data_IF_852520935157
#
_entry.id   IF_852520935157
#
_cell.length_a   1.000
_cell.length_b   1.000
_cell.length_c   1.000
_cell.angle_alpha   90.00
_cell.angle_beta   90.00
_cell.angle_gamma   90.00
#
_symmetry.space_group_name_H-M   'P 1'
#
loop_
_entity.id
_entity.type
_entity.pdbx_description
1 polymer ?
#
# COMPACT_ATOMS: atom_id res chain seq x y z
N UNK A 1 1.61 -46.99 -31.34
CA UNK A 1 2.06 -45.96 -30.42
C UNK A 1 2.05 -44.67 -30.94
N UNK A 2 1.65 -44.05 -32.27
CA UNK A 2 1.89 -42.95 -32.38
C UNK A 2 0.46 -42.13 -32.02
N UNK A 3 -0.51 -42.77 -31.77
CA UNK A 3 -2.12 -42.14 -31.40
C UNK A 3 -1.97 -41.52 -29.74
N UNK A 4 -1.27 -42.55 -29.18
CA UNK A 4 -0.82 -42.30 -27.70
C UNK A 4 -0.22 -41.00 -27.19
N UNK A 5 0.78 -41.14 -28.34
CA UNK A 5 1.35 -39.74 -28.32
C UNK A 5 0.92 -38.34 -28.87
N UNK A 6 0.36 -38.53 -29.44
CA UNK A 6 -0.72 -37.28 -30.21
C UNK A 6 -1.42 -37.10 -28.93
N UNK A 7 -1.81 -37.89 -28.37
CA UNK A 7 -3.33 -37.81 -27.31
C UNK A 7 -2.93 -37.05 -26.07
N UNK A 8 -1.64 -37.15 -25.21
CA UNK A 8 -0.49 -37.19 -24.75
C UNK A 8 -0.26 -35.92 -24.95
N UNK A 9 0.44 -35.61 -25.95
CA UNK A 9 1.16 -34.02 -26.51
C UNK A 9 -0.26 -33.44 -26.40
N UNK A 10 -1.39 -33.26 -26.87
CA UNK A 10 -2.95 -32.80 -26.86
C UNK A 10 -3.01 -31.96 -25.50
N UNK A 11 -2.76 -33.05 -24.11
CA UNK A 11 -2.97 -32.90 -22.95
C UNK A 11 -1.66 -31.88 -22.69
N UNK A 12 -0.79 -31.44 -22.71
CA UNK A 12 0.69 -31.03 -22.44
C UNK A 12 0.64 -29.63 -23.09
N UNK A 13 0.41 -29.04 -24.30
CA UNK A 13 0.54 -28.09 -25.11
C UNK A 13 -0.11 -27.07 -25.52
N UNK A 14 -1.09 -26.54 -25.27
CA UNK A 14 -1.52 -25.10 -24.83
C UNK A 14 -1.10 -24.10 -24.66
N UNK A 15 -0.11 -23.72 -25.64
CA UNK A 15 0.21 -22.42 -25.26
C UNK A 15 -1.02 -21.21 -24.62
N UNK A 16 -0.96 -20.79 -23.59
CA UNK A 16 -1.67 -19.97 -23.36
C UNK A 16 -2.33 -19.05 -24.33
N UNK A 17 -3.31 -18.83 -24.43
CA UNK A 17 -4.11 -18.10 -25.61
C UNK A 17 -4.69 -16.65 -25.13
N UNK A 18 -4.24 -16.71 -24.03
CA UNK A 18 -5.09 -15.30 -23.01
C UNK A 18 -4.09 -14.76 -22.25
N UNK A 19 -4.10 -13.65 -21.49
CA UNK A 19 -3.80 -13.23 -19.76
C UNK A 19 -4.61 -14.14 -18.74
N UNK A 20 -5.56 -14.04 -19.03
CA UNK A 20 -6.56 -14.74 -17.95
C UNK A 20 -6.15 -16.19 -17.99
N UNK A 21 -5.50 -16.90 -19.04
CA UNK A 21 -5.37 -18.29 -18.99
C UNK A 21 -3.97 -18.35 -18.37
N UNK A 22 -2.82 -17.51 -18.33
CA UNK A 22 -1.49 -17.47 -17.96
C UNK A 22 -2.02 -17.10 -16.19
N UNK A 23 -3.00 -16.62 -16.09
CA UNK A 23 -3.37 -16.19 -14.51
C UNK A 23 -3.71 -17.69 -13.65
N UNK A 24 -5.00 -18.42 -14.58
CA UNK A 24 -5.58 -19.53 -13.77
C UNK A 24 -4.57 -20.44 -14.28
N UNK A 25 -3.34 -20.38 -14.95
CA UNK A 25 -2.43 -21.92 -14.78
C UNK A 25 -1.46 -21.36 -13.76
N UNK A 26 -1.00 -20.18 -12.99
CA UNK A 26 -0.45 -19.40 -12.20
C UNK A 26 -1.17 -19.57 -10.39
N UNK A 27 -2.62 -19.73 -10.79
CA UNK A 27 -3.34 -20.12 -9.39
C UNK A 27 -3.75 -21.81 -9.03
N UNK A 28 -3.49 -22.07 -10.63
CA UNK A 28 -3.30 -24.18 -10.59
C UNK A 28 -1.90 -24.49 -10.02
N UNK A 29 -1.01 -24.12 -10.61
CA UNK A 29 0.62 -24.58 -9.91
C UNK A 29 0.42 -23.65 -8.36
N UNK A 30 -0.03 -23.06 -7.71
CA UNK A 30 -0.19 -22.48 -6.73
C UNK A 30 -0.49 -23.67 -5.17
N UNK A 31 -2.00 -23.75 -6.36
CA UNK A 31 -2.73 -25.26 -5.55
C UNK A 31 -2.11 -26.78 -5.65
N UNK A 32 -1.39 -26.36 -6.56
CA UNK A 32 -0.57 -28.16 -6.89
C UNK A 32 0.94 -27.58 -5.47
N UNK A 33 0.91 -26.70 -4.54
CA UNK A 33 2.10 -26.20 -3.91
C UNK A 33 3.78 -26.44 -4.92
N UNK A 34 3.30 -25.66 -5.89
CA UNK A 34 4.85 -25.60 -6.82
C UNK A 34 5.11 -23.85 -6.73
N UNK A 35 3.87 -23.26 -6.52
CA UNK A 35 4.02 -21.88 -6.39
C UNK A 35 4.01 -21.14 -4.96
N UNK A 36 4.69 -20.74 -4.07
CA UNK A 36 4.16 -20.19 -2.51
C UNK A 36 3.16 -18.83 -3.00
N UNK A 37 2.79 -18.18 -1.81
CA UNK A 37 1.71 -17.28 -2.34
C UNK A 37 2.61 -16.20 -2.67
N UNK A 38 4.36 -15.68 -2.23
CA UNK A 38 4.61 -14.33 -2.46
C UNK A 38 5.18 -14.88 -3.77
N UNK A 39 5.20 -15.65 -4.31
CA UNK A 39 6.20 -15.89 -5.68
C UNK A 39 4.38 -15.75 -6.88
N UNK A 40 3.60 -16.14 -6.30
CA UNK A 40 2.32 -15.92 -7.05
C UNK A 40 1.95 -14.62 -7.29
N UNK A 41 2.01 -14.36 -6.06
CA UNK A 41 1.52 -12.45 -5.89
C UNK A 41 2.53 -11.30 -6.76
N UNK A 42 3.99 -11.69 -6.68
CA UNK A 42 4.91 -11.10 -7.71
C UNK A 42 4.56 -11.61 -9.24
N UNK A 43 4.23 -12.97 -9.63
CA UNK A 43 4.24 -12.77 -10.91
C UNK A 43 2.80 -12.36 -11.17
N UNK A 44 1.93 -12.49 -10.86
CA UNK A 44 0.85 -11.88 -10.96
C UNK A 44 0.33 -9.71 -11.26
N UNK A 45 1.14 -9.64 -10.07
CA UNK A 45 1.43 -8.04 -9.95
C UNK A 45 2.64 -7.58 -11.49
N UNK A 46 3.16 -8.47 -11.78
CA UNK A 46 4.30 -8.74 -12.69
C UNK A 46 3.47 -8.42 -14.23
N UNK A 47 2.53 -9.79 -14.19
CA UNK A 47 1.35 -9.53 -15.68
C UNK A 47 0.58 -8.60 -15.45
N UNK A 48 0.22 -8.27 -14.61
CA UNK A 48 -0.55 -7.04 -14.63
C UNK A 48 -0.18 -5.73 -14.60
N UNK A 49 0.72 -5.31 -14.06
CA UNK A 49 1.99 -3.80 -14.59
C UNK A 49 1.43 -3.25 -15.85
N UNK A 50 1.39 -4.34 -17.69
CA UNK A 50 1.19 -3.46 -18.24
C UNK A 50 -0.18 -2.68 -19.10
N UNK A 51 -1.28 -3.34 -18.11
CA UNK A 51 -2.66 -2.70 -18.00
C UNK A 51 -3.19 -1.84 -17.36
N UNK A 52 -2.14 -1.91 -16.16
CA UNK A 52 -2.62 -0.60 -15.01
C UNK A 52 -1.69 0.95 -15.69
N UNK A 53 -2.32 1.70 -15.03
CA UNK A 53 -2.18 3.19 -15.17
C UNK A 53 -1.58 3.59 -14.21
N UNK A 54 -0.68 4.85 -14.72
CA UNK A 54 -0.40 5.85 -13.14
C UNK A 54 -1.43 6.94 -12.43
N UNK A 55 -2.41 6.42 -13.25
CA UNK A 55 -3.03 7.14 -12.43
C UNK A 55 -4.27 6.58 -11.30
N UNK A 56 -4.13 5.27 -11.81
CA UNK A 56 -4.40 4.27 -10.19
C UNK A 56 -3.83 4.23 -9.37
N UNK A 57 -2.65 4.71 -9.16
CA UNK A 57 -1.57 4.35 -8.45
C UNK A 57 -1.12 5.72 -7.64
N UNK A 58 -0.63 6.82 -8.62
CA UNK A 58 -0.34 7.72 -7.93
C UNK A 58 -0.48 8.83 -6.89
N UNK A 59 0.36 9.44 -6.01
CA UNK A 59 -0.47 9.89 -4.81
C UNK A 59 -0.95 11.24 -5.24
N UNK A 60 -2.24 11.44 -5.17
CA UNK A 60 -3.15 12.53 -5.63
C UNK A 60 -2.72 13.72 -5.32
N UNK A 61 -2.91 15.12 -6.17
CA UNK A 61 -2.11 16.42 -6.10
C UNK A 61 -2.84 16.91 -4.36
N UNK A 62 -4.08 16.43 -4.12
CA UNK A 62 -4.09 17.08 -2.23
C UNK A 62 -3.34 16.35 -1.49
N UNK A 63 -3.05 15.26 -1.51
CA UNK A 63 -2.12 14.32 -0.76
C UNK A 63 -0.41 14.24 -0.92
N UNK A 64 -0.28 15.46 -1.75
CA UNK A 64 1.08 15.97 -2.53
C UNK A 64 1.64 16.38 -1.17
N UNK A 65 3.30 16.07 -0.89
CA UNK A 65 3.89 16.71 0.32
C UNK A 65 5.00 17.39 -0.29
N UNK A 66 4.68 18.51 -0.42
CA UNK A 66 5.37 19.48 -1.31
C UNK A 66 6.18 20.83 -0.69
N UNK A 67 7.51 21.52 -0.83
CA UNK A 67 7.77 22.38 -0.37
C UNK A 67 7.78 23.55 -1.14
N UNK A 68 7.65 24.69 -0.50
CA UNK A 68 7.29 26.30 -1.29
C UNK A 68 8.78 26.56 -1.33
N UNK A 69 8.86 27.16 -2.73
CA UNK A 69 10.06 27.99 -3.08
C UNK A 69 10.60 29.11 -2.23
N UNK A 70 11.77 29.02 -1.46
CA UNK A 70 11.86 30.22 -0.32
C UNK A 70 11.87 29.91 0.63
N UNK A 71 10.95 28.02 1.03
CA UNK A 71 10.97 28.14 2.54
C UNK A 71 12.45 28.32 3.04
N UNK A 72 12.50 28.19 4.63
CA UNK A 72 14.09 28.50 5.57
C UNK A 72 14.29 27.16 5.56
N UNK A 73 15.06 26.91 6.18
CA UNK A 73 16.28 25.25 6.25
C UNK A 73 15.40 24.85 7.31
N UNK A 74 15.12 25.43 7.90
CA UNK A 74 14.02 25.49 9.62
C UNK A 74 12.71 24.72 9.57
N UNK A 75 12.40 25.27 8.18
CA UNK A 75 10.98 24.90 7.89
C UNK A 75 11.19 23.38 7.06
N UNK A 76 11.66 23.70 6.12
CA UNK A 76 12.43 22.28 5.38
C UNK A 76 12.46 21.54 6.11
N UNK A 77 13.22 21.28 7.30
CA UNK A 77 13.54 20.32 7.78
C UNK A 77 12.46 19.74 9.34
N UNK A 78 11.44 20.70 9.67
CA UNK A 78 10.49 20.45 10.00
C UNK A 78 9.32 19.47 9.19
N UNK A 79 9.27 20.09 8.07
CA UNK A 79 8.52 19.21 6.83
C UNK A 79 8.84 18.06 6.44
N UNK A 80 10.23 17.55 6.83
CA UNK A 80 11.07 16.46 6.22
C UNK A 80 10.98 15.72 7.31
N UNK A 81 10.94 16.02 8.54
CA UNK A 81 10.60 15.28 9.48
C UNK A 81 9.19 14.81 9.91
N UNK A 82 8.19 15.74 9.18
CA UNK A 82 6.67 15.05 9.79
C UNK A 82 6.35 14.35 8.95
N UNK A 83 6.58 14.32 7.57
CA UNK A 83 6.47 13.09 6.53
C UNK A 83 7.53 12.02 6.06
N UNK A 84 8.50 12.56 6.41
CA UNK A 84 9.44 10.86 6.55
C UNK A 84 10.16 10.77 5.02
N UNK A 85 9.74 11.39 4.37
CA UNK A 85 10.02 11.05 2.84
C UNK A 85 11.41 11.27 2.27
N UNK A 86 11.64 10.56 1.05
CA UNK A 86 13.36 10.84 0.51
C UNK A 86 13.09 12.29 -0.47
N UNK A 87 12.12 12.49 -0.94
CA UNK A 87 11.90 13.84 -2.08
C UNK A 87 10.72 14.18 -1.72
N UNK A 88 10.71 15.49 -1.84
CA UNK A 88 9.87 16.64 -2.04
C UNK A 88 9.87 17.61 -3.42
N UNK A 89 8.64 17.37 -3.74
CA UNK A 89 8.49 18.66 -5.20
C UNK A 89 8.50 19.82 -4.35
N UNK A 90 9.13 21.07 -5.44
CA UNK A 90 8.97 22.04 -4.60
C UNK A 90 8.70 23.28 -5.86
N UNK A 91 7.29 23.57 -5.36
CA UNK A 91 6.68 24.57 -5.61
C UNK A 91 6.87 26.04 -5.74
N UNK A 92 6.28 27.24 -7.04
CA UNK A 92 6.83 28.15 -6.58
C UNK A 92 5.39 28.92 -6.67
N UNK A 93 4.40 29.75 -7.65
CA UNK A 93 3.46 30.44 -6.95
C UNK A 93 2.07 29.35 -6.28
N UNK A 94 1.87 28.08 -7.30
CA UNK A 94 0.94 27.78 -7.31
C UNK A 94 1.36 26.13 -7.05
N UNK A 95 0.77 24.74 -6.55
CA UNK A 95 0.81 23.36 -6.86
C UNK A 95 1.05 23.08 -8.45
N UNK A 96 1.08 24.20 -9.37
CA UNK A 96 1.22 23.50 -10.74
C UNK A 96 2.91 23.83 -11.42
N UNK A 97 3.16 24.79 -10.82
CA UNK A 97 4.62 25.76 -10.85
C UNK A 97 5.49 24.61 -10.23
N UNK A 98 6.06 23.59 -10.43
CA UNK A 98 6.72 22.55 -10.28
C UNK A 98 8.42 23.18 -10.57
N UNK A 99 8.84 23.78 -9.66
CA UNK A 99 10.54 24.14 -9.68
C UNK A 99 11.31 22.76 -9.55
N UNK A 100 11.37 22.16 -8.92
CA UNK A 100 12.07 20.84 -9.34
C UNK A 100 11.99 19.97 -8.08
N UNK A 101 12.69 18.97 -7.52
CA UNK A 101 12.80 18.55 -6.53
C UNK A 101 13.94 18.67 -5.31
N UNK A 102 13.82 18.25 -4.41
CA UNK A 102 14.13 18.51 -3.12
C UNK A 102 14.43 17.12 -2.88
N UNK A 103 15.71 16.79 -2.17
CA UNK A 103 15.79 15.33 -1.26
C UNK A 103 16.50 15.32 -0.30
N UNK A 104 15.87 14.91 1.31
CA UNK A 104 15.56 15.38 2.28
C UNK A 104 17.53 15.17 2.80
N UNK A 105 18.28 14.10 2.00
CA UNK A 105 19.84 13.81 2.32
C UNK A 105 20.57 14.90 1.70
N UNK A 106 20.20 15.92 0.74
CA UNK A 106 20.84 17.32 0.35
C UNK A 106 20.30 18.49 1.37
N UNK A 107 19.24 18.45 2.49
CA UNK A 107 19.47 19.11 3.25
C UNK A 107 19.87 18.66 4.50
N UNK A 108 20.07 17.44 4.81
CA UNK A 108 21.06 17.45 5.92
C UNK A 108 22.44 17.37 5.96
N UNK A 109 22.47 17.62 4.41
CA UNK A 109 24.03 17.82 3.65
C UNK A 109 24.34 19.31 3.84
N UNK A 110 23.46 20.25 4.45
CA UNK A 110 23.65 21.43 3.62
C UNK A 110 23.67 22.41 5.63
N UNK A 111 22.59 21.37 6.07
CA UNK A 111 22.78 22.14 7.63
C UNK A 111 24.05 20.91 8.40
N UNK A 112 24.50 19.95 8.03
CA UNK A 112 25.82 19.49 8.63
C UNK A 112 27.20 20.28 8.49
N UNK A 113 27.19 20.77 7.05
CA UNK A 113 27.70 21.98 6.59
C UNK A 113 27.81 23.23 6.58
N UNK A 114 26.37 23.68 7.95
CA UNK A 114 26.03 25.25 7.63
C UNK A 114 26.18 25.91 6.20
N UNK A 115 25.81 25.25 5.61
CA UNK A 115 26.04 25.56 4.24
C UNK A 115 24.06 25.78 3.10
N UNK A 116 24.26 26.56 1.94
CA UNK A 116 23.02 26.96 1.19
C UNK A 116 22.29 25.45 0.76
N UNK A 117 21.11 25.73 0.51
CA UNK A 117 20.78 24.42 -0.46
C UNK A 117 21.05 23.90 -1.56
N UNK A 118 21.98 22.94 -1.82
CA UNK A 118 22.06 22.56 -3.71
C UNK A 118 21.02 23.17 -4.64
N UNK A 119 21.16 23.12 -5.83
CA UNK A 119 20.26 23.13 -7.01
C UNK A 119 19.21 21.69 -6.95
N UNK A 120 18.01 22.16 -7.46
CA UNK A 120 16.85 21.47 -6.78
C UNK A 120 17.31 20.41 -8.12
N UNK A 121 16.94 19.16 -8.17
CA UNK A 121 16.91 18.25 -9.19
C UNK A 121 15.98 18.26 -10.17
N UNK A 122 16.14 17.82 -11.13
CA UNK A 122 14.94 17.97 -12.04
C UNK A 122 13.83 17.24 -11.94
N UNK A 123 12.91 17.68 -12.14
CA UNK A 123 11.00 17.25 -11.60
C UNK A 123 10.74 16.30 -13.27
N UNK A 124 10.84 15.35 -13.55
CA UNK A 124 10.15 14.54 -14.84
C UNK A 124 8.48 14.38 -14.54
N UNK A 125 7.70 15.58 -15.95
CA UNK A 125 7.12 15.06 -16.17
C UNK A 125 6.24 13.69 -16.35
N UNK A 126 5.23 12.98 -15.91
CA UNK A 126 4.75 11.88 -16.98
C UNK A 126 3.17 11.92 -17.22
N UNK A 127 2.29 11.44 -17.60
CA UNK A 127 0.91 11.65 -18.22
C UNK A 127 -0.03 10.74 -17.59
N UNK A 128 -0.77 10.52 -17.07
CA UNK A 128 -1.73 10.02 -16.34
C UNK A 128 -2.05 8.54 -16.96
N UNK A 129 -2.14 8.39 -18.47
CA UNK A 129 -2.39 7.86 -18.98
C UNK A 129 -1.08 6.75 -18.97
N UNK A 130 0.26 6.93 -18.78
CA UNK A 130 1.00 6.15 -19.06
C UNK A 130 1.05 5.16 -18.21
N UNK A 131 1.47 3.72 -18.84
CA UNK A 131 1.63 2.42 -18.19
C UNK A 131 2.59 2.16 -17.04
N UNK A 132 2.23 1.47 -15.91
CA UNK A 132 3.43 1.23 -15.08
C UNK A 132 4.08 0.29 -15.61
N UNK A 133 4.34 -0.85 -16.38
CA UNK A 133 5.67 -1.17 -17.07
C UNK A 133 6.55 0.08 -17.97
N UNK A 134 5.84 0.75 -18.39
CA UNK A 134 6.22 1.89 -18.91
C UNK A 134 7.07 2.47 -18.03
N UNK A 135 6.62 2.78 -16.75
CA UNK A 135 6.97 3.76 -15.75
C UNK A 135 8.20 3.42 -15.22
N UNK A 136 8.27 2.24 -15.18
CA UNK A 136 8.70 1.29 -14.53
C UNK A 136 10.10 1.38 -14.83
N UNK A 137 10.45 1.25 -16.66
CA UNK A 137 11.47 1.42 -17.34
C UNK A 137 12.07 2.51 -17.84
N UNK A 138 11.02 3.89 -17.13
CA UNK A 138 11.66 5.20 -17.45
C UNK A 138 12.35 5.53 -15.84
N UNK A 139 11.75 4.64 -14.73
CA UNK A 139 12.68 4.86 -13.48
C UNK A 139 13.77 4.07 -13.73
N UNK A 140 14.29 3.44 -14.36
CA UNK A 140 15.83 2.13 -14.22
C UNK A 140 16.16 3.05 -15.03
N UNK A 141 16.12 3.35 -16.20
CA UNK A 141 17.05 4.02 -17.36
C UNK A 141 17.47 5.57 -17.23
N UNK A 142 16.53 6.15 -16.26
CA UNK A 142 16.76 7.81 -16.03
C UNK A 142 17.45 8.07 -14.46
N UNK A 143 17.77 6.90 -13.67
CA UNK A 143 17.35 6.94 -12.05
C UNK A 143 17.62 7.98 -11.61
N UNK A 144 15.91 8.59 -11.74
CA UNK A 144 15.05 9.53 -11.13
C UNK A 144 14.02 8.37 -10.57
N UNK A 145 13.38 8.73 -9.58
CA UNK A 145 13.02 8.04 -8.50
C UNK A 145 11.50 8.35 -8.19
N UNK A 146 11.14 9.57 -8.55
CA UNK A 146 9.78 10.27 -8.66
C UNK A 146 9.86 11.31 -9.88
N UNK A 147 8.46 10.92 -9.99
CA UNK A 147 7.95 12.09 -11.45
C UNK A 147 6.81 12.83 -11.11
N UNK A 148 6.43 14.00 -11.67
CA UNK A 148 5.05 14.69 -11.80
C UNK A 148 4.13 13.82 -12.39
N UNK A 149 3.00 13.52 -11.76
CA UNK A 149 1.65 13.31 -12.73
C UNK A 149 0.99 14.50 -13.45
N UNK A 150 0.82 14.96 -14.82
CA UNK A 150 0.28 15.47 -15.37
C UNK A 150 -0.76 15.29 -16.33
N UNK A 151 -1.90 16.19 -15.83
CA UNK A 151 -3.18 15.53 -16.73
C UNK A 151 -3.27 16.41 -18.40
N UNK A 152 -3.87 16.28 -19.22
CA UNK A 152 -3.69 16.60 -20.71
C UNK A 152 -3.54 18.12 -20.92
N UNK A 153 -4.20 18.69 -19.96
CA UNK A 153 -3.83 20.41 -20.40
C UNK A 153 -2.30 20.67 -19.29
N UNK A 154 -1.57 19.92 -18.60
CA UNK A 154 -0.39 20.23 -18.41
C UNK A 154 -0.50 20.82 -16.74
N UNK A 155 -1.74 20.53 -16.00
CA UNK A 155 -2.15 20.83 -14.37
C UNK A 155 -1.41 19.25 -13.78
N UNK A 156 -0.95 19.88 -12.85
CA UNK A 156 -0.12 18.96 -11.93
C UNK A 156 -1.58 18.01 -11.28
N UNK A 157 -1.65 16.86 -11.93
CA UNK A 157 -2.62 15.42 -11.30
C UNK A 157 -1.99 14.97 -9.82
N UNK A 158 -0.35 14.97 -9.76
CA UNK A 158 -0.02 13.91 -8.51
C UNK A 158 1.46 13.99 -8.63
N UNK A 159 1.70 13.07 -7.99
CA UNK A 159 3.15 12.32 -8.15
C UNK A 159 3.13 11.00 -8.06
N UNK A 160 4.42 10.34 -9.05
CA UNK A 160 4.43 8.96 -8.36
C UNK A 160 6.02 8.87 -8.06
N UNK A 161 5.89 7.17 -7.61
CA UNK A 161 7.54 7.16 -7.01
C UNK A 161 7.47 5.43 -7.25
N UNK A 162 9.12 5.08 -7.59
CA UNK A 162 9.66 3.93 -8.13
C UNK A 162 8.71 2.96 -7.41
N UNK A 163 8.70 3.30 -5.69
CA UNK A 163 8.42 2.33 -4.52
C UNK A 163 7.10 1.74 -4.68
N UNK A 164 5.92 3.04 -5.37
CA UNK A 164 4.66 2.72 -5.74
C UNK A 164 4.28 1.68 -6.94
N UNK A 165 5.00 1.90 -7.92
CA UNK A 165 5.19 1.08 -8.97
C UNK A 165 5.44 -0.39 -8.58
N UNK A 166 6.54 -0.60 -7.65
CA UNK A 166 7.29 -1.80 -7.23
C UNK A 166 6.55 -2.69 -6.21
N UNK A 167 5.76 -1.96 -5.19
CA UNK A 167 4.52 -2.02 -4.77
C UNK A 167 3.48 -3.03 -5.54
N UNK A 168 2.90 -2.28 -6.62
CA UNK A 168 2.16 -2.98 -7.39
C UNK A 168 2.23 -4.24 -7.99
N UNK A 169 3.90 -4.41 -8.23
CA UNK A 169 4.60 -5.71 -9.05
C UNK A 169 4.91 -7.05 -7.61
N UNK A 170 5.30 -6.38 -6.86
CA UNK A 170 6.06 -7.50 -5.44
C UNK A 170 4.96 -7.39 -4.37
N UNK A 171 3.99 -6.60 -4.33
CA UNK A 171 3.12 -6.60 -3.43
C UNK A 171 3.52 -5.62 -1.74
N UNK A 172 2.53 -6.12 -1.32
CA UNK A 172 3.43 -5.48 0.21
C UNK A 172 4.95 -6.13 1.14
N UNK A 173 5.82 -6.13 0.61
CA UNK A 173 7.37 -6.16 1.16
C UNK A 173 7.29 -5.85 2.42
N UNK A 174 7.04 -7.38 3.12
CA UNK A 174 6.75 -7.49 5.13
C UNK A 174 8.54 -6.55 4.77
N UNK A 175 8.57 -5.62 5.49
CA UNK A 175 10.06 -4.54 6.16
C UNK A 175 10.69 -5.36 6.75
N UNK A 176 12.48 -5.11 6.41
CA UNK A 176 13.66 -5.77 7.45
C UNK A 176 13.03 -5.29 9.24
N UNK A 177 12.57 -4.50 8.87
CA UNK A 177 12.41 -3.59 10.81
C UNK A 177 10.64 -4.48 11.14
N UNK A 178 9.84 -5.56 10.25
CA UNK A 178 8.85 -5.90 10.61
C UNK A 178 9.50 -7.29 11.20
N UNK A 179 10.75 -7.66 10.92
CA UNK A 179 11.02 -9.72 11.66
C UNK A 179 11.60 -8.67 13.23
N UNK A 180 11.11 -7.70 13.42
CA UNK A 180 11.00 -7.21 15.43
C UNK A 180 10.38 -7.09 15.69
N UNK A 181 9.28 -7.13 15.31
CA UNK A 181 7.99 -6.77 16.13
C UNK A 181 6.84 -8.39 15.51
N UNK A 182 7.41 -9.03 15.92
CA UNK A 182 6.95 -10.47 16.12
C UNK A 182 5.97 -10.92 14.96
N UNK A 183 6.41 -12.26 14.39
CA UNK A 183 5.41 -12.90 13.82
C UNK A 183 3.95 -12.63 14.25
N UNK A 184 3.14 -12.06 13.25
CA UNK A 184 1.54 -11.50 13.73
C UNK A 184 0.88 -12.49 13.12
N UNK A 185 1.54 -13.79 13.50
CA UNK A 185 -0.05 -14.51 13.87
C UNK A 185 -1.04 -13.71 14.00
N UNK A 186 -2.26 -14.27 13.11
CA UNK A 186 -3.63 -13.42 12.92
C UNK A 186 -4.40 -12.73 14.52
N UNK A 187 -3.53 -12.62 15.67
CA UNK A 187 -4.16 -12.62 17.20
C UNK A 187 -2.84 -12.20 17.78
N UNK A 188 -2.14 -11.15 18.04
CA UNK A 188 -1.36 -11.02 18.66
C UNK A 188 -1.80 -10.16 20.43
N UNK A 189 -1.37 -11.51 21.18
CA UNK A 189 -2.12 -10.80 22.80
C UNK A 189 -1.29 -9.94 23.39
N UNK A 190 -1.91 -8.68 23.93
CA UNK A 190 -1.12 -7.86 24.49
C UNK A 190 -1.16 -7.79 25.97
N UNK A 191 -0.13 -7.80 26.73
CA UNK A 191 -0.22 -7.69 27.88
C UNK A 191 -1.64 -7.45 28.98
N UNK A 192 -2.46 -6.45 28.04
CA UNK A 192 -3.24 -5.80 28.96
C UNK A 192 -4.65 -6.34 28.43
N UNK A 193 -4.34 -7.82 27.74
CA UNK A 193 -5.95 -8.26 26.97
C UNK A 193 -5.99 -7.91 25.66
N UNK A 194 -5.53 -7.15 25.31
CA UNK A 194 -5.90 -6.54 24.04
C UNK A 194 -5.45 -7.72 22.69
N UNK A 195 -6.19 -7.51 21.62
CA UNK A 195 -5.48 -8.16 20.49
C UNK A 195 -5.29 -7.24 19.62
N UNK A 196 -4.03 -7.68 18.72
CA UNK A 196 -4.24 -6.30 17.51
C UNK A 196 -4.22 -7.56 16.48
N UNK A 197 -4.79 -7.15 15.25
CA UNK A 197 -5.41 -8.00 14.28
C UNK A 197 -5.47 -7.48 12.87
N UNK A 198 -5.49 -7.91 11.57
CA UNK A 198 -5.68 -7.46 10.53
C UNK A 198 -6.71 -7.23 10.23
N UNK A 199 -7.45 -5.78 9.67
CA UNK A 199 -8.50 -5.45 9.17
C UNK A 199 -9.31 -6.45 7.82
N UNK A 200 -8.14 -7.14 7.70
CA UNK A 200 -8.89 -7.76 6.36
C UNK A 200 -9.17 -9.63 7.02
N UNK A 201 -9.17 -9.84 8.03
CA UNK A 201 -9.23 -11.19 8.99
C UNK A 201 -10.97 -10.79 8.99
N UNK A 202 -11.69 -12.07 8.62
CA UNK A 202 -12.97 -12.44 7.95
C UNK A 202 -13.50 -12.48 9.48
N UNK A 203 -14.94 -11.89 9.34
CA UNK A 203 -15.70 -12.44 10.69
C UNK A 203 -16.21 -13.75 11.29
N UNK A 204 -15.97 -14.46 10.39
CA UNK A 204 -15.75 -15.58 11.15
C UNK A 204 -14.96 -16.84 11.54
N UNK A 205 -13.86 -15.94 10.97
CA UNK A 205 -12.55 -16.48 11.67
C UNK A 205 -11.92 -15.47 12.95
N UNK A 206 -12.37 -14.13 12.95
CA UNK A 206 -12.78 -13.35 14.25
C UNK A 206 -13.14 -13.93 15.12
N UNK A 207 -14.09 -14.52 15.52
CA UNK A 207 -15.11 -14.87 15.90
C UNK A 207 -14.76 -16.99 16.43
N UNK A 208 -13.87 -17.18 15.40
CA UNK A 208 -13.56 -18.79 16.05
C UNK A 208 -12.00 -18.38 16.74
N UNK A 209 -11.17 -17.74 16.31
CA UNK A 209 -10.38 -17.34 16.94
C UNK A 209 -10.09 -16.17 18.60
N UNK A 210 -11.54 -15.27 18.14
CA UNK A 210 -11.34 -14.64 19.44
C UNK A 210 -12.89 -14.39 20.36
N UNK A 211 -13.46 -15.33 20.20
CA UNK A 211 -14.69 -15.35 20.88
C UNK A 211 -15.60 -14.31 20.53
N UNK A 212 -15.06 -13.55 19.76
CA UNK A 212 -15.91 -12.07 19.41
C UNK A 212 -16.68 -12.30 19.00
N UNK A 213 -18.02 -12.19 19.19
CA UNK A 213 -19.17 -11.82 18.49
C UNK A 213 -19.94 -10.55 18.08
N UNK A 214 -20.31 -10.00 16.69
CA UNK A 214 -20.73 -9.28 16.11
C UNK A 214 -22.16 -9.76 15.85
N UNK A 215 -22.92 -8.83 16.76
CA UNK A 215 -24.89 -9.23 16.74
C UNK A 215 -25.35 -8.63 14.89
N UNK A 216 -25.17 -9.98 14.29
CA UNK A 216 -25.86 -10.05 12.76
C UNK A 216 -24.92 -9.45 11.73
N UNK A 217 -23.90 -8.68 12.02
CA UNK A 217 -22.59 -8.68 11.28
C UNK A 217 -22.39 -9.82 10.49
N UNK A 218 -22.29 -10.56 10.78
CA UNK A 218 -21.61 -11.94 9.59
C UNK A 218 -22.57 -11.77 8.47
N UNK A 219 -23.77 -11.50 8.87
CA UNK A 219 -24.41 -11.74 7.64
C UNK A 219 -24.63 -10.51 6.08
N UNK A 220 -23.70 -9.31 6.70
CA UNK A 220 -24.03 -8.28 6.34
C UNK A 220 -22.48 -8.16 5.66
N UNK A 221 -20.99 -8.42 6.28
CA UNK A 221 -20.08 -7.86 5.92
C UNK A 221 -19.12 -8.96 5.88
N UNK A 222 -18.10 -9.24 5.34
CA UNK A 222 -17.64 -10.43 5.13
C UNK A 222 -15.79 -10.10 5.85
N UNK A 223 -15.36 -8.87 6.08
CA UNK A 223 -14.30 -8.60 7.18
C UNK A 223 -14.55 -7.73 8.06
N UNK A 224 -13.48 -7.60 8.77
CA UNK A 224 -13.47 -6.55 9.78
C UNK A 224 -13.48 -5.23 9.86
N UNK A 225 -12.60 -5.12 8.62
CA UNK A 225 -12.23 -3.27 7.95
C UNK A 225 -13.82 -3.39 7.18
N UNK A 226 -14.46 -4.24 6.61
CA UNK A 226 -15.77 -3.87 6.19
C UNK A 226 -16.67 -3.32 7.01
N UNK A 227 -16.33 -4.37 7.86
CA UNK A 227 -18.03 -4.17 9.04
C UNK A 227 -17.56 -2.19 9.65
N UNK A 228 -16.02 -2.20 9.97
CA UNK A 228 -15.78 -0.89 10.75
C UNK A 228 -15.84 0.09 9.74
N UNK A 229 -15.62 0.48 8.85
CA UNK A 229 -16.10 1.64 7.56
C UNK A 229 -17.12 1.70 7.63
N UNK A 230 -17.68 0.69 7.65
CA UNK A 230 -19.24 1.00 7.24
C UNK A 230 -19.71 1.49 8.60
N UNK A 231 -19.42 1.28 9.77
CA UNK A 231 -19.78 1.52 11.13
C UNK A 231 -19.10 3.19 11.33
N UNK A 232 -17.62 3.46 11.19
CA UNK A 232 -17.65 4.86 10.68
C UNK A 232 -18.02 5.67 9.65
N UNK A 233 -18.82 5.29 8.41
CA UNK A 233 -18.84 6.04 7.64
C UNK A 233 -18.13 6.70 6.70
N UNK A 234 -16.72 6.20 6.92
CA UNK A 234 -15.46 7.10 6.63
C UNK A 234 -14.40 6.10 6.38
N UNK A 235 -13.04 6.08 6.31
CA UNK A 235 -12.29 5.56 7.05
C UNK A 235 -11.46 6.04 8.03
N UNK A 236 -11.41 6.14 9.00
CA UNK A 236 -11.07 6.51 10.57
C UNK A 236 -9.21 6.78 10.30
N UNK A 237 -8.64 7.78 11.35
CA UNK A 237 -7.60 7.75 11.59
C UNK A 237 -6.66 7.00 12.64
N UNK A 238 -5.41 6.89 12.65
CA UNK A 238 -5.03 6.12 13.56
C UNK A 238 -5.36 7.05 14.97
N UNK A 239 -5.68 5.73 16.25
CA UNK A 239 -6.17 6.18 17.32
C UNK A 239 -7.29 6.47 17.55
N UNK A 240 -8.44 6.09 16.09
CA UNK A 240 -9.87 6.75 16.50
C UNK A 240 -10.69 5.08 17.02
N UNK A 241 -11.13 5.12 18.04
CA UNK A 241 -12.22 4.38 18.85
C UNK A 241 -13.74 3.86 18.26
N UNK A 242 -14.09 2.66 18.31
CA UNK A 242 -15.51 2.47 18.08
C UNK A 242 -15.71 1.63 19.38
N UNK A 243 -16.61 2.10 19.93
CA UNK A 243 -17.16 1.25 21.52
C UNK A 243 -18.36 0.15 20.96
N UNK A 244 -18.56 -0.99 20.99
CA UNK A 244 -19.70 -1.77 20.67
C UNK A 244 -20.09 -2.35 21.79
N UNK A 245 -21.17 -2.93 21.94
CA UNK A 245 -21.36 -3.64 23.59
C UNK A 245 -20.59 -4.65 23.83
N UNK A 246 -19.82 -5.19 23.05
CA UNK A 246 -19.05 -6.58 23.80
C UNK A 246 -17.59 -6.47 23.18
N UNK A 247 -16.98 -5.00 22.47
CA UNK A 247 -15.88 -4.95 22.04
C UNK A 247 -15.76 -3.61 22.33
N UNK A 248 -14.15 -3.06 22.83
CA UNK A 248 -13.80 -1.82 21.55
C UNK A 248 -13.04 -1.95 20.53
N UNK A 249 -13.15 -1.57 19.61
CA UNK A 249 -12.29 -1.21 18.40
C UNK A 249 -11.34 0.11 18.35
N UNK A 250 -10.02 -0.02 18.27
CA UNK A 250 -8.72 1.04 18.24
C UNK A 250 -8.62 0.82 16.79
N UNK A 251 -8.48 1.65 16.14
CA UNK A 251 -7.86 1.79 14.73
C UNK A 251 -6.27 2.03 15.39
N UNK A 252 -5.10 0.84 14.74
CA UNK A 252 -3.88 1.02 15.11
C UNK A 252 -3.24 1.32 13.59
N UNK A 253 -3.43 1.24 12.45
CA UNK A 253 -3.05 1.17 11.12
C UNK A 253 -4.19 1.79 10.20
N UNK A 254 -4.53 2.74 9.67
CA UNK A 254 -5.58 2.99 7.99
C UNK A 254 -4.81 3.68 7.41
N UNK A 255 -4.75 3.60 6.00
CA UNK A 255 -4.55 4.01 4.53
C UNK A 255 -5.87 5.77 4.67
N UNK A 256 -5.61 6.14 3.32
CA UNK A 256 -6.38 6.98 2.82
C UNK A 256 -7.98 6.10 2.57
N UNK A 257 -7.52 4.72 2.45
CA UNK A 257 -8.84 4.41 1.77
C UNK A 257 -8.90 2.86 2.30
N UNK A 258 -8.36 2.55 3.26
CA UNK A 258 -8.33 1.07 3.90
C UNK A 258 -8.03 1.43 5.24
N UNK A 259 -8.90 0.52 6.41
CA UNK A 259 -8.23 0.65 7.77
C UNK A 259 -7.47 -1.37 7.37
N UNK A 260 -6.42 -0.87 7.85
CA UNK A 260 -5.26 -2.20 7.69
C UNK A 260 -5.01 -3.28 8.98
N UNK A 261 -5.09 -2.52 10.43
CA UNK A 261 -5.16 -3.21 11.79
C UNK A 261 -5.64 -2.25 12.97
N UNK A 262 -6.14 -3.12 13.75
CA UNK A 262 -7.23 -2.61 14.74
C UNK A 262 -6.78 -3.21 15.61
N UNK A 263 -6.97 -2.93 17.21
CA UNK A 263 -6.74 -2.95 18.30
C UNK A 263 -7.64 -3.54 19.03
N UNK A 264 -8.11 -4.52 19.57
CA UNK A 264 -9.63 -5.08 20.09
C UNK A 264 -9.77 -5.21 21.77
N UNK A 265 -10.39 -4.34 22.12
CA UNK A 265 -10.58 -4.95 23.59
C UNK A 265 -12.10 -5.39 24.13
N UNK A 266 -11.38 -6.68 24.44
CA UNK A 266 -12.81 -7.58 25.08
C UNK A 266 -13.59 -6.83 26.44
N UNK A 267 -14.81 -6.38 25.86
CA UNK A 267 -15.47 -5.68 27.31
C UNK A 267 -15.72 -7.14 28.04
N UNK A 268 -15.02 -7.60 29.38
CA UNK A 268 -15.24 -9.24 30.02
C UNK A 268 -17.09 -8.91 30.65
N UNK A 269 -17.76 -9.61 30.05
CA UNK A 269 -18.84 -9.81 30.90
C UNK A 269 -18.47 -10.17 32.30
N UNK A 270 -19.32 -9.26 33.39
CA UNK A 270 -18.68 -9.37 34.81
C UNK A 270 -19.32 -11.40 35.09
N UNK A 271 -18.44 -11.95 35.51
CA UNK A 271 -18.47 -12.76 36.09
C UNK A 271 -19.56 -13.13 36.98
N UNK A 272 -20.68 -14.12 36.28
CA UNK A 272 -22.02 -14.79 37.19
C UNK A 272 -21.35 -15.12 38.33
N UNK A 273 -21.43 -14.62 39.68
CA UNK A 273 -21.04 -14.78 41.03
C UNK A 273 -22.47 -16.03 40.81
N UNK A 274 -21.90 -17.13 41.34
CA UNK A 274 -22.79 -18.40 42.14
C UNK A 274 -22.79 -18.01 43.04
#
# INVERSE_FOLDING_TARGET
MNALKKLLSGLFSRAPASLEQIEQMLLEAHRAGVLEQPELELLQGALQAPTRQVREIMVPRPSMAVIQLGSGLHEIAERIEQHGHSRYPVVGDNLDDIRGLLLAKDVLRAMHRNDSLPSLHKAHKVPETMRLDTMLNQFRESHNHMAIVVDEYGGVSGLITIEDVLEQIVGNIQDEHDSASQEMEAVGELSDGSHIVKASITLIELKKKLGIQLDGAEDEYETLGGFLLHRFGRVPVNGERLVEENCIYEIVDASERKIQSVRLHSKEQPAETQ
#
